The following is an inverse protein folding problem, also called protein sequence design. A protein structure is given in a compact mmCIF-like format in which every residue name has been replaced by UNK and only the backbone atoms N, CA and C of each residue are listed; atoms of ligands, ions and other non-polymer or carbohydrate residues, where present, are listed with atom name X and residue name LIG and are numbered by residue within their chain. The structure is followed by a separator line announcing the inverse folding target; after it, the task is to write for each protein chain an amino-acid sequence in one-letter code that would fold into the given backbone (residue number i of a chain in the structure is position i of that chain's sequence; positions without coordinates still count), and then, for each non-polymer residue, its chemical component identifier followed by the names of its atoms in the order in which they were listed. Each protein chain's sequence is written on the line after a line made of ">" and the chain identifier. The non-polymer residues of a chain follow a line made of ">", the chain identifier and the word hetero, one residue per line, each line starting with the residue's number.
data_IF_641325154052
#
_entry.id   IF_641325154052
#
_cell.length_a   1.000
_cell.length_b   1.000
_cell.length_c   1.000
_cell.angle_alpha   90.00
_cell.angle_beta   90.00
_cell.angle_gamma   90.00
#
_symmetry.space_group_name_H-M   'P 1'
#
loop_
_entity.id
_entity.type
_entity.pdbx_description
1 polymer ?
#
# COMPACT_ATOMS: atom_id res chain seq x y z
N UNK A 1 20.52 -24.42 6.64
CA UNK A 1 19.44 -23.33 6.28
C UNK A 1 19.41 -22.10 5.62
N UNK A 2 18.95 -21.39 4.59
CA UNK A 2 18.95 -20.30 3.48
C UNK A 2 18.86 -19.02 4.37
N UNK A 3 19.97 -18.41 4.51
CA UNK A 3 20.01 -16.99 5.15
C UNK A 3 19.39 -16.22 4.35
N UNK A 4 18.47 -15.51 4.90
CA UNK A 4 17.52 -15.31 4.00
C UNK A 4 17.00 -13.11 4.79
N UNK A 5 17.16 -12.44 4.12
CA UNK A 5 17.27 -10.80 5.08
C UNK A 5 16.66 -10.21 4.14
N UNK A 6 15.82 -9.38 4.77
CA UNK A 6 14.18 -8.53 4.54
C UNK A 6 14.83 -7.10 4.80
N UNK A 7 14.97 -6.16 3.64
CA UNK A 7 15.31 -4.75 3.53
C UNK A 7 14.16 -3.79 2.98
N UNK A 8 13.39 -2.80 3.97
CA UNK A 8 12.84 -1.84 3.40
C UNK A 8 12.82 -0.50 4.74
N UNK A 9 12.28 0.44 4.72
CA UNK A 9 12.47 1.78 4.83
C UNK A 9 11.44 2.74 5.40
N UNK A 10 10.51 2.82 4.75
CA UNK A 10 9.09 3.26 4.86
C UNK A 10 8.33 2.55 5.28
N UNK A 11 6.78 3.39 5.93
CA UNK A 11 5.72 2.98 6.38
C UNK A 11 4.98 1.85 5.64
N UNK A 12 4.95 2.41 3.60
CA UNK A 12 3.97 1.47 3.01
C UNK A 12 4.79 0.04 2.88
N UNK A 13 6.35 0.05 2.59
CA UNK A 13 7.20 -1.35 2.62
C UNK A 13 6.60 -2.01 3.86
N UNK A 14 6.77 -1.96 4.90
CA UNK A 14 6.34 -2.41 6.43
C UNK A 14 5.34 -2.63 6.68
N UNK A 15 4.24 -2.51 6.09
CA UNK A 15 3.19 -2.55 6.16
C UNK A 15 3.11 -4.27 5.79
N UNK A 16 3.43 -4.06 4.03
CA UNK A 16 4.15 -4.82 3.12
C UNK A 16 4.44 -6.44 3.54
N UNK A 17 6.13 -5.95 4.62
CA UNK A 17 6.84 -6.65 4.64
C UNK A 17 6.96 -7.78 6.01
N UNK A 18 6.40 -6.54 6.77
CA UNK A 18 5.83 -7.63 7.99
C UNK A 18 5.45 -9.02 8.14
N UNK A 19 4.44 -9.19 7.39
CA UNK A 19 3.40 -10.31 7.03
C UNK A 19 4.39 -11.39 6.67
N UNK A 20 5.21 -11.02 5.63
CA UNK A 20 6.38 -12.43 5.28
C UNK A 20 7.60 -12.50 5.82
N UNK A 21 7.90 -11.24 6.78
CA UNK A 21 9.18 -11.53 8.03
C UNK A 21 7.85 -12.17 8.75
N UNK A 22 6.84 -12.00 9.63
CA UNK A 22 6.31 -13.80 9.91
C UNK A 22 5.96 -14.74 9.54
N UNK A 23 5.93 -14.72 8.48
CA UNK A 23 5.19 -16.52 7.46
C UNK A 23 6.56 -17.29 7.44
N UNK A 24 7.93 -16.07 7.30
CA UNK A 24 9.28 -16.99 6.81
C UNK A 24 9.89 -17.48 8.57
N UNK A 25 9.46 -16.89 9.18
CA UNK A 25 9.99 -17.34 10.38
C UNK A 25 9.39 -18.30 11.17
N UNK A 26 8.64 -18.62 10.71
CA UNK A 26 7.47 -20.23 10.51
C UNK A 26 8.37 -21.71 10.26
N UNK A 27 9.30 -21.16 9.53
CA UNK A 27 10.40 -22.43 8.69
C UNK A 27 11.55 -22.38 8.94
N UNK A 28 11.89 -23.78 9.85
CA UNK A 28 13.32 -23.87 10.21
C UNK A 28 14.14 -23.68 9.25
N UNK A 29 13.91 -23.56 7.80
CA UNK A 29 14.57 -23.41 6.66
C UNK A 29 15.26 -22.65 6.87
N UNK A 30 14.95 -21.49 6.76
CA UNK A 30 15.15 -19.95 7.09
C UNK A 30 16.12 -19.57 8.11
N UNK A 31 17.10 -18.69 7.96
CA UNK A 31 17.54 -18.28 8.95
C UNK A 31 17.08 -16.57 8.42
N UNK A 32 16.45 -15.67 9.50
CA UNK A 32 15.94 -14.36 8.83
C UNK A 32 16.25 -13.55 9.55
N UNK A 33 16.62 -12.85 8.68
CA UNK A 33 17.23 -11.30 9.44
C UNK A 33 16.49 -9.83 8.60
N UNK A 34 15.93 -8.89 9.74
CA UNK A 34 15.38 -7.68 9.12
C UNK A 34 16.33 -6.62 9.08
N UNK A 35 16.40 -5.81 8.31
CA UNK A 35 17.39 -5.09 8.06
C UNK A 35 16.37 -3.52 7.97
N UNK A 36 16.22 -2.53 8.45
CA UNK A 36 15.09 -1.27 8.13
C UNK A 36 16.43 0.02 7.96
N UNK A 37 15.96 0.84 6.74
CA UNK A 37 16.81 1.58 6.45
C UNK A 37 16.57 2.76 7.76
N UNK A 38 15.00 3.28 8.26
CA UNK A 38 14.52 4.15 8.82
C UNK A 38 14.77 5.50 8.25
N UNK A 39 14.05 5.87 7.01
CA UNK A 39 14.04 6.74 6.29
C UNK A 39 12.91 7.45 6.19
N UNK A 40 11.89 6.92 6.92
CA UNK A 40 11.11 7.87 7.84
C UNK A 40 10.43 7.04 9.42
N UNK A 41 11.41 7.33 10.49
CA UNK A 41 11.83 6.55 11.23
C UNK A 41 10.49 6.41 12.56
N UNK A 42 9.70 7.71 12.87
CA UNK A 42 8.45 7.34 13.97
C UNK A 42 6.92 6.54 13.04
N UNK A 43 7.10 6.56 12.08
CA UNK A 43 5.74 5.88 11.12
C UNK A 43 6.64 4.79 10.89
N UNK A 44 7.80 4.33 10.45
CA UNK A 44 8.24 3.21 10.33
C UNK A 44 7.94 1.74 11.34
N UNK A 45 8.65 2.52 12.76
CA UNK A 45 8.23 1.99 14.12
C UNK A 45 7.25 1.50 14.53
N UNK A 46 5.94 2.80 14.39
CA UNK A 46 4.74 2.10 14.26
C UNK A 46 4.26 1.12 13.90
N UNK A 47 4.69 0.78 12.68
CA UNK A 47 3.98 -0.11 12.00
C UNK A 47 4.92 -1.66 13.08
N UNK A 48 6.37 -1.92 12.83
CA UNK A 48 6.86 -2.55 13.98
C UNK A 48 6.58 -2.83 14.59
N UNK A 49 6.47 -2.00 15.65
CA UNK A 49 4.97 -2.27 16.98
C UNK A 49 4.31 -2.78 16.98
N UNK A 50 3.03 -2.72 15.86
CA UNK A 50 1.96 -3.23 15.55
C UNK A 50 2.25 -4.69 15.02
N UNK A 51 3.23 -4.91 14.19
CA UNK A 51 3.29 -6.28 13.68
C UNK A 51 4.19 -7.20 14.53
N UNK A 52 4.70 -6.62 15.63
CA UNK A 52 5.91 -6.80 16.92
C UNK A 52 7.05 -7.62 16.25
N UNK A 53 7.84 -6.88 15.40
CA UNK A 53 8.60 -7.00 14.89
C UNK A 53 9.69 -6.09 15.21
N UNK A 54 11.17 -6.68 16.14
CA UNK A 54 12.04 -5.95 15.95
C UNK A 54 13.49 -6.18 15.28
N UNK A 55 13.62 -5.17 14.03
CA UNK A 55 14.27 -5.18 13.29
C UNK A 55 16.27 -5.49 13.62
N UNK A 56 17.08 -6.63 13.38
CA UNK A 56 18.11 -7.25 13.32
C UNK A 56 18.74 -6.17 13.30
N UNK A 57 18.89 -5.39 11.95
CA UNK A 57 19.30 -3.74 11.79
C UNK A 57 18.83 -2.69 11.91
N UNK A 58 19.44 -1.51 12.13
CA UNK A 58 19.19 0.00 11.67
C UNK A 58 19.94 0.18 11.15
N UNK A 59 19.76 1.16 9.87
CA UNK A 59 20.64 1.88 9.18
C UNK A 59 20.64 3.09 9.48
N UNK A 60 19.37 3.44 10.04
CA UNK A 60 19.10 5.26 10.80
C UNK A 60 19.65 6.33 9.88
N UNK A 61 18.97 6.19 8.23
CA UNK A 61 19.47 7.27 7.25
C UNK A 61 19.30 8.66 7.52
N UNK A 62 18.04 8.53 8.26
CA UNK A 62 17.19 10.05 8.12
C UNK A 62 17.70 10.91 8.74
N UNK A 63 17.80 12.07 7.69
CA UNK A 63 17.99 13.72 8.21
C UNK A 63 17.12 14.54 7.97
N UNK A 64 17.12 15.13 8.28
CA UNK A 64 15.95 16.80 8.10
C UNK A 64 17.15 17.23 6.46
N UNK A 65 16.02 17.67 5.63
CA UNK A 65 16.37 18.39 4.18
C UNK A 65 17.06 17.44 3.29
N UNK A 66 17.56 15.88 3.68
CA UNK A 66 18.22 15.56 2.52
C UNK A 66 17.28 14.69 1.53
N UNK A 67 18.51 14.72 0.43
CA UNK A 67 18.40 14.76 -1.23
C UNK A 67 17.66 13.09 -1.52
N UNK A 68 17.57 12.80 -2.66
CA UNK A 68 17.79 11.57 -3.14
C UNK A 68 19.20 11.20 -3.30
N UNK A 69 20.43 11.88 -3.45
CA UNK A 69 21.76 11.44 -3.66
C UNK A 69 22.15 11.19 -2.22
N UNK A 70 21.40 11.93 -1.39
CA UNK A 70 22.07 11.70 0.28
C UNK A 70 21.76 10.12 0.73
N UNK A 71 20.03 10.43 0.42
CA UNK A 71 19.23 9.07 0.68
C UNK A 71 20.06 7.77 0.24
N UNK A 72 20.36 7.45 -1.54
CA UNK A 72 21.27 6.34 -1.96
C UNK A 72 22.73 6.17 -1.24
N UNK A 73 23.53 7.36 -1.35
CA UNK A 73 24.70 7.43 -0.50
C UNK A 73 24.71 6.34 0.81
N UNK A 74 23.78 6.86 1.49
CA UNK A 74 23.81 6.75 2.62
C UNK A 74 23.12 5.15 2.41
N UNK A 75 22.40 5.02 2.70
CA UNK A 75 21.91 3.22 2.32
C UNK A 75 23.11 2.63 1.59
N UNK A 76 23.47 2.71 0.65
CA UNK A 76 24.93 1.82 -0.09
C UNK A 76 25.75 1.96 0.67
N UNK A 77 26.69 2.56 1.34
CA UNK A 77 27.06 3.02 2.33
C UNK A 77 27.34 1.98 3.38
N UNK A 78 25.94 2.08 4.25
CA UNK A 78 25.47 1.46 5.24
C UNK A 78 25.45 -0.06 4.90
N UNK A 79 24.67 -0.52 4.17
CA UNK A 79 23.94 -1.70 3.75
C UNK A 79 25.12 -2.34 3.29
N UNK A 80 26.12 -1.77 2.64
CA UNK A 80 27.52 -2.77 2.48
C UNK A 80 28.19 -3.35 3.67
N UNK A 81 28.13 -2.63 4.55
CA UNK A 81 28.68 -3.27 5.89
C UNK A 81 27.70 -4.39 6.36
N UNK A 82 26.75 -4.39 6.53
CA UNK A 82 25.60 -5.09 6.97
C UNK A 82 25.46 -6.59 6.08
N UNK A 83 25.81 -6.25 4.48
CA UNK A 83 25.87 -7.34 4.12
C UNK A 83 26.89 -8.35 3.84
N UNK A 84 28.09 -7.33 3.86
CA UNK A 84 29.22 -8.12 4.56
C UNK A 84 29.62 -9.23 5.78
N UNK A 85 29.03 -8.73 6.62
CA UNK A 85 28.59 -9.44 8.04
C UNK A 85 27.94 -10.53 8.24
N UNK A 86 26.48 -10.49 7.51
CA UNK A 86 25.36 -11.76 7.83
C UNK A 86 25.67 -12.07 6.51
N UNK A 87 25.84 -11.60 5.31
CA UNK A 87 26.01 -12.81 4.42
C UNK A 87 24.98 -14.01 3.93
N UNK A 88 24.17 -13.07 3.32
CA UNK A 88 22.86 -13.44 3.09
C UNK A 88 22.65 -14.00 1.64
N UNK A 89 21.94 -15.19 1.88
CA UNK A 89 22.09 -16.13 0.74
C UNK A 89 20.93 -14.89 -0.65
N UNK A 90 19.73 -14.62 0.12
CA UNK A 90 19.32 -13.83 -0.65
C UNK A 90 18.32 -13.07 0.11
N UNK A 91 18.45 -11.48 -0.65
CA UNK A 91 17.76 -10.21 -0.35
C UNK A 91 16.63 -10.29 -0.56
N UNK A 92 15.16 -10.26 0.19
CA UNK A 92 14.23 -9.30 -0.18
C UNK A 92 13.95 -8.21 -0.05
N UNK A 93 13.72 -7.43 -1.37
CA UNK A 93 13.33 -5.91 -1.00
C UNK A 93 12.21 -5.46 -1.82
N UNK A 94 11.45 -4.62 -1.37
CA UNK A 94 9.95 -4.56 -1.98
C UNK A 94 9.57 -3.33 -3.08
N UNK A 95 8.64 -3.06 -4.04
CA UNK A 95 8.22 -2.30 -4.55
C UNK A 95 9.35 -1.36 -5.34
N UNK A 96 9.14 -0.12 -4.66
CA UNK A 96 9.90 1.04 -5.68
C UNK A 96 10.62 2.14 -5.28
N UNK A 97 10.92 2.17 -3.63
CA UNK A 97 11.93 2.96 -3.36
C UNK A 97 12.98 3.35 -3.47
N UNK A 98 14.04 4.38 -2.88
CA UNK A 98 15.19 4.65 -2.84
C UNK A 98 15.78 4.00 -2.18
N UNK A 99 15.22 2.99 -0.87
CA UNK A 99 15.93 1.43 -0.22
C UNK A 99 15.59 0.52 -1.13
N UNK A 100 14.84 0.11 -1.60
CA UNK A 100 14.49 -1.00 -2.47
C UNK A 100 16.22 -0.72 -3.50
N UNK A 101 15.94 -0.10 -4.55
CA UNK A 101 16.84 0.23 -5.49
C UNK A 101 18.36 0.58 -4.76
N UNK A 102 18.31 1.00 -4.12
CA UNK A 102 19.90 1.39 -3.41
C UNK A 102 20.73 -0.21 -2.77
N UNK A 103 19.39 -0.57 -2.45
CA UNK A 103 19.59 -1.72 -1.41
C UNK A 103 20.17 -3.38 -2.49
N UNK A 104 19.23 -3.57 -4.03
CA UNK A 104 19.34 -4.19 -4.77
C UNK A 104 20.67 -3.73 -5.58
N UNK A 105 21.14 -2.42 -5.90
CA UNK A 105 22.23 -2.14 -6.28
C UNK A 105 23.77 -2.98 -5.58
N UNK A 106 23.44 -2.61 -4.19
CA UNK A 106 24.55 -3.58 -3.25
C UNK A 106 24.87 -4.64 -3.41
N UNK A 107 23.84 -5.55 -3.87
CA UNK A 107 23.49 -7.03 -3.72
C UNK A 107 24.05 -7.19 -5.07
N UNK A 108 24.12 -6.15 -5.98
CA UNK A 108 24.27 -6.73 -7.11
C UNK A 108 25.98 -6.60 -7.26
N UNK A 109 26.23 -5.74 -6.81
CA UNK A 109 28.01 -5.64 -6.56
C UNK A 109 28.94 -6.41 -5.65
N UNK A 110 27.93 -7.07 -4.59
CA UNK A 110 28.14 -8.55 -3.61
C UNK A 110 28.05 -9.65 -4.07
N UNK A 111 27.13 -9.65 -5.46
CA UNK A 111 26.85 -11.17 -6.16
C UNK A 111 26.29 -12.05 -5.40
N UNK A 112 25.10 -11.04 -4.46
CA UNK A 112 23.92 -11.90 -3.57
C UNK A 112 22.58 -11.38 -4.48
N UNK A 113 22.19 -12.80 -4.65
CA UNK A 113 20.41 -12.72 -4.94
C UNK A 113 19.60 -11.99 -4.10
N UNK A 114 18.75 -11.20 -5.50
CA UNK A 114 17.41 -10.27 -5.26
C UNK A 114 16.35 -11.00 -5.34
N UNK A 115 15.32 -10.86 -4.37
CA UNK A 115 13.96 -11.33 -5.09
C UNK A 115 13.20 -9.54 -4.50
N UNK A 116 12.53 -9.56 -5.73
CA UNK A 116 12.24 -8.69 -5.74
C UNK A 116 10.02 -8.64 -4.94
N UNK A 117 9.66 -8.32 -4.16
CA UNK A 117 8.05 -8.49 -3.38
C UNK A 117 7.60 -6.87 -4.48
N UNK A 118 6.50 -7.20 -5.01
CA UNK A 118 5.47 -6.25 -5.86
C UNK A 118 6.47 -5.74 -7.20
N UNK A 119 7.00 -6.83 -7.89
CA UNK A 119 7.76 -6.95 -8.91
C UNK A 119 6.75 -6.82 -10.07
N UNK A 120 7.36 -5.90 -11.04
CA UNK A 120 6.63 -5.69 -12.70
C UNK A 120 5.02 -4.59 -12.01
N UNK A 121 4.87 -3.55 -11.45
CA UNK A 121 3.73 -2.57 -11.70
C UNK A 121 5.00 -1.51 -12.50
N UNK A 122 4.38 -0.93 -13.64
CA UNK A 122 4.81 -0.14 -14.74
C UNK A 122 3.83 0.92 -15.37
N UNK A 123 4.51 2.27 -15.59
CA UNK A 123 4.03 3.31 -16.18
C UNK A 123 4.35 2.97 -17.12
N UNK A 124 6.26 2.74 -17.62
CA UNK A 124 6.49 3.08 -18.84
C UNK A 124 7.08 4.60 -19.09
N UNK A 125 6.65 4.99 -18.24
CA UNK A 125 7.03 6.55 -18.01
C UNK A 125 8.15 6.89 -16.64
N UNK A 126 9.24 7.20 -16.98
CA UNK A 126 10.39 7.10 -16.18
C UNK A 126 10.03 7.95 -15.05
N UNK A 127 9.80 9.52 -16.04
CA UNK A 127 9.41 10.54 -15.05
C UNK A 127 8.16 10.46 -14.31
N UNK A 128 7.39 9.52 -14.10
CA UNK A 128 6.14 9.57 -13.58
C UNK A 128 5.67 8.13 -13.24
N UNK A 129 5.46 7.74 -11.92
CA UNK A 129 6.14 8.33 -10.53
C UNK A 129 7.45 8.69 -10.70
N UNK A 130 8.18 9.64 -10.14
CA UNK A 130 9.96 9.92 -9.74
C UNK A 130 9.87 10.42 -8.54
N UNK A 131 10.68 9.21 -7.95
CA UNK A 131 11.88 8.30 -9.02
C UNK A 131 11.62 6.85 -9.23
N UNK A 132 10.36 6.82 -8.79
CA UNK A 132 9.66 5.24 -8.64
C UNK A 132 9.66 4.51 -9.66
N UNK A 133 9.60 4.99 -11.04
CA UNK A 133 9.33 3.78 -12.18
C UNK A 133 10.50 3.76 -12.44
N UNK A 134 11.69 4.80 -12.51
CA UNK A 134 12.99 4.18 -12.30
C UNK A 134 13.61 3.04 -11.91
N UNK A 135 13.34 3.34 -10.37
CA UNK A 135 13.93 2.43 -9.50
C UNK A 135 13.18 1.11 -9.44
N UNK A 136 11.74 1.18 -10.13
CA UNK A 136 11.03 -0.53 -10.19
C UNK A 136 11.51 -1.48 -11.06
N UNK A 137 12.05 -0.90 -12.73
CA UNK A 137 12.20 -0.81 -13.64
C UNK A 137 14.08 -0.81 -13.48
N UNK A 138 14.82 -0.67 -12.60
CA UNK A 138 16.30 -1.21 -11.93
C UNK A 138 16.39 -2.23 -11.51
N UNK A 139 15.30 -2.11 -10.43
CA UNK A 139 15.49 -3.16 -9.59
C UNK A 139 14.93 -4.82 -10.20
N UNK A 140 14.10 -4.50 -11.16
CA UNK A 140 13.48 -5.80 -11.90
C UNK A 140 14.91 -5.87 -12.96
N UNK A 141 15.70 -5.56 -13.19
CA UNK A 141 16.77 -5.51 -13.49
C UNK A 141 17.83 -6.70 -13.24
N UNK A 142 17.66 -6.53 -11.96
CA UNK A 142 18.55 -7.25 -10.96
C UNK A 142 17.98 -8.55 -10.50
N UNK A 143 16.73 -8.46 -10.04
CA UNK A 143 16.13 -9.40 -9.34
C UNK A 143 16.60 -10.85 -10.14
N UNK A 144 16.83 -12.07 -9.11
CA UNK A 144 16.73 -12.90 -9.59
C UNK A 144 15.18 -13.97 -9.57
N UNK A 145 14.61 -13.49 -8.61
CA UNK A 145 13.39 -13.79 -8.15
C UNK A 145 12.14 -12.55 -8.38
N UNK A 146 11.08 -13.03 -8.76
CA UNK A 146 10.17 -11.46 -9.37
C UNK A 146 8.79 -11.96 -8.63
N UNK A 147 8.41 -11.47 -7.76
CA UNK A 147 7.01 -12.01 -6.91
C UNK A 147 5.99 -10.42 -7.32
N UNK A 148 5.61 -11.35 -8.48
CA UNK A 148 4.36 -10.04 -9.11
C UNK A 148 2.71 -10.49 -8.46
N UNK A 149 2.18 -9.09 -8.12
CA UNK A 149 1.07 -9.00 -7.21
C UNK A 149 0.12 -9.25 -8.51
N UNK A 150 0.34 -9.00 -9.74
CA UNK A 150 -1.15 -9.14 -10.70
C UNK A 150 -0.68 -10.38 -11.67
N UNK A 151 -1.50 -10.71 -12.80
CA UNK A 151 -1.13 -10.99 -14.28
C UNK A 151 -0.62 -9.70 -15.07
N UNK A 152 -1.10 -8.80 -14.90
CA UNK A 152 -0.57 -7.30 -15.65
C UNK A 152 0.48 -7.62 -15.24
N UNK A 153 1.34 -6.90 -14.28
CA UNK A 153 2.74 -7.14 -13.65
C UNK A 153 3.43 -8.53 -14.49
N UNK A 154 3.28 -9.71 -14.20
CA UNK A 154 4.25 -10.50 -14.79
C UNK A 154 3.73 -10.54 -16.09
N UNK A 155 3.09 -9.92 -16.64
CA UNK A 155 3.14 -9.74 -18.42
C UNK A 155 4.11 -8.30 -18.64
N UNK A 156 4.53 -7.60 -17.68
CA UNK A 156 5.08 -6.20 -18.09
C UNK A 156 6.55 -6.65 -18.12
N UNK A 157 7.01 -7.51 -17.07
CA UNK A 157 8.29 -8.43 -16.78
C UNK A 157 8.37 -9.41 -17.82
N UNK A 158 7.68 -9.88 -18.69
CA UNK A 158 8.18 -10.99 -20.05
C UNK A 158 8.25 -9.84 -21.14
N UNK A 159 7.62 -8.48 -20.93
CA UNK A 159 7.75 -8.13 -22.19
C UNK A 159 9.31 -7.08 -22.45
N UNK A 160 9.78 -7.31 -20.79
CA UNK A 160 10.69 -6.83 -20.82
C UNK A 160 12.76 -7.74 -20.85
N UNK A 161 11.79 -9.05 -21.23
CA UNK A 161 12.82 -10.05 -21.35
C UNK A 161 13.45 -10.76 -20.37
N UNK A 162 12.18 -10.85 -19.20
CA UNK A 162 12.54 -12.15 -17.91
C UNK A 162 11.91 -12.82 -18.28
N UNK A 163 13.03 -14.29 -17.59
CA UNK A 163 12.85 -15.71 -17.62
C UNK A 163 11.14 -15.69 -17.06
N UNK A 164 10.46 -16.32 -17.36
CA UNK A 164 9.11 -17.14 -16.95
C UNK A 164 9.64 -17.68 -15.69
N UNK A 165 10.51 -18.34 -15.63
CA UNK A 165 11.00 -19.34 -14.51
C UNK A 165 10.91 -18.84 -13.23
N UNK A 166 11.31 -17.56 -13.08
CA UNK A 166 11.71 -16.52 -12.24
C UNK A 166 10.42 -15.49 -11.80
N UNK A 167 9.79 -15.39 -12.40
CA UNK A 167 8.25 -15.01 -12.34
C UNK A 167 7.08 -15.66 -11.68
N UNK A 168 6.83 -15.18 -10.54
CA UNK A 168 5.78 -15.52 -9.68
C UNK A 168 4.62 -14.84 -9.50
N UNK A 169 3.31 -15.07 -9.49
CA UNK A 169 2.27 -14.15 -9.83
C UNK A 169 1.44 -14.63 -8.35
N UNK A 170 1.68 -13.96 -7.32
CA UNK A 170 1.62 -14.14 -5.88
C UNK A 170 0.57 -13.66 -5.18
N UNK A 171 -0.12 -12.08 -5.67
CA UNK A 171 -0.77 -11.64 -4.88
C UNK A 171 0.07 -10.22 -4.37
N UNK A 172 -0.86 -9.07 -3.53
CA UNK A 172 -0.03 -8.60 -3.01
C UNK A 172 -0.07 -8.53 -1.75
N UNK A 173 1.30 -8.63 -0.52
CA UNK A 173 1.52 -8.93 0.36
C UNK A 173 0.53 -7.36 1.33
N UNK A 174 0.40 -6.77 1.00
CA UNK A 174 -0.90 -5.42 1.42
C UNK A 174 -2.05 -6.46 2.09
N UNK A 175 -2.15 -7.48 1.59
CA UNK A 175 -3.79 -8.05 1.34
C UNK A 175 -3.24 -9.22 2.87
N UNK A 176 -2.71 -9.53 2.99
CA UNK A 176 -1.61 -10.35 4.20
C UNK A 176 -1.67 -9.22 5.45
N UNK A 177 -1.34 -8.13 5.43
CA UNK A 177 -1.46 -7.16 6.53
C UNK A 177 -2.46 -7.43 6.99
N UNK A 178 -3.63 -6.91 6.44
CA UNK A 178 -5.51 -6.86 6.47
C UNK A 178 -5.84 -8.24 7.53
N UNK A 179 -4.84 -9.18 7.25
CA UNK A 179 -5.52 -10.34 7.93
C UNK A 179 -4.73 -10.81 9.59
N UNK A 180 -3.73 -9.58 9.43
CA UNK A 180 -3.43 -9.93 11.17
C UNK A 180 -3.83 -8.41 11.77
N UNK A 181 -3.51 -7.52 11.05
CA UNK A 181 -4.58 -5.92 11.82
C UNK A 181 -5.66 -5.86 11.81
N UNK A 182 -6.74 -6.35 11.31
CA UNK A 182 -8.28 -6.38 11.51
C UNK A 182 -8.17 -7.42 12.42
N UNK A 183 -9.25 -6.96 13.37
CA UNK A 183 -9.62 -7.79 14.53
C UNK A 183 -11.69 -7.74 14.66
N UNK A 184 -11.33 -8.89 15.21
CA UNK A 184 -13.32 -9.04 15.75
C UNK A 184 -13.69 -7.83 16.45
N UNK A 185 -13.22 -7.70 17.43
CA UNK A 185 -12.87 -7.33 18.55
C UNK A 185 -12.41 -6.02 18.66
N UNK A 186 -12.33 -5.28 17.88
CA UNK A 186 -12.00 -3.80 18.02
C UNK A 186 -12.83 -2.89 18.07
N UNK A 187 -12.22 -2.12 19.01
CA UNK A 187 -13.01 -0.85 19.31
C UNK A 187 -12.73 0.48 19.09
N UNK A 188 -13.05 1.61 18.49
CA UNK A 188 -12.54 2.51 18.88
C UNK A 188 -13.72 4.01 18.78
N UNK A 189 -13.69 4.84 19.34
CA UNK A 189 -14.36 5.99 19.86
C UNK A 189 -15.40 6.40 18.67
N UNK A 190 -14.54 6.62 17.63
CA UNK A 190 -14.83 7.19 16.29
C UNK A 190 -15.86 6.17 15.32
N UNK A 191 -15.57 4.79 15.77
CA UNK A 191 -16.83 3.36 15.00
C UNK A 191 -17.61 3.44 15.78
N UNK A 192 -17.94 3.62 17.11
CA UNK A 192 -18.75 3.63 18.11
C UNK A 192 -20.03 4.75 17.94
N UNK A 193 -19.43 5.88 17.51
CA UNK A 193 -20.09 7.38 17.12
C UNK A 193 -20.52 6.72 15.52
N UNK A 194 -20.16 6.38 14.97
CA UNK A 194 -21.00 5.95 13.32
C UNK A 194 -21.76 4.66 13.38
N UNK A 195 -21.74 3.74 14.72
CA UNK A 195 -22.87 2.95 14.65
C UNK A 195 -23.84 2.98 14.36
N UNK A 196 -24.30 1.77 13.96
CA UNK A 196 -26.01 1.76 13.29
C UNK A 196 -26.36 3.09 12.07
N UNK A 197 -25.64 3.59 11.64
CA UNK A 197 -24.75 4.53 10.37
C UNK A 197 -24.17 3.15 8.74
N UNK A 198 -24.57 4.17 8.07
CA UNK A 198 -23.61 3.71 6.81
C UNK A 198 -22.05 4.54 6.35
N UNK A 199 -20.87 3.84 7.27
CA UNK A 199 -19.79 4.48 7.00
C UNK A 199 -19.19 4.51 6.29
N UNK A 200 -18.65 6.17 5.79
CA UNK A 200 -18.32 6.10 4.64
C UNK A 200 -16.49 6.74 4.97
N UNK A 201 -15.41 5.71 4.58
CA UNK A 201 -14.38 6.16 4.80
C UNK A 201 -13.99 7.10 3.60
N UNK A 202 -13.43 8.14 4.29
CA UNK A 202 -12.82 9.19 3.39
C UNK A 202 -11.19 9.48 3.15
N UNK A 203 -10.71 9.22 2.38
CA UNK A 203 -9.27 9.71 1.97
C UNK A 203 -8.74 10.44 0.91
N UNK A 204 -8.29 11.61 1.08
CA UNK A 204 -8.29 12.62 -0.08
C UNK A 204 -6.72 13.53 -0.03
N UNK A 205 -5.72 13.02 -0.65
CA UNK A 205 -4.39 14.03 -0.13
C UNK A 205 -3.79 14.15 -1.26
N UNK A 206 -4.31 14.10 -2.58
CA UNK A 206 -3.43 13.62 -3.68
C UNK A 206 -2.53 15.04 -4.54
N UNK A 207 -1.69 15.53 -4.94
CA UNK A 207 -0.99 16.43 -5.43
C UNK A 207 -1.46 16.97 -6.53
N UNK A 208 -1.88 16.09 -7.68
CA UNK A 208 -2.55 16.24 -8.63
C UNK A 208 -4.35 16.65 -8.45
N UNK A 209 -4.81 16.57 -6.87
CA UNK A 209 -6.16 16.86 -6.70
C UNK A 209 -6.50 18.08 -6.03
N UNK A 210 -5.05 18.85 -5.65
CA UNK A 210 -5.25 20.17 -4.83
C UNK A 210 -5.89 21.41 -5.40
N UNK A 211 -6.50 22.00 -4.92
CA UNK A 211 -7.66 23.22 -4.89
C UNK A 211 -8.57 22.83 -5.64
N UNK A 212 -9.46 23.09 -6.51
CA UNK A 212 -10.62 23.39 -7.33
C UNK A 212 -11.24 21.61 -7.27
N UNK A 213 -10.25 20.81 -8.16
CA UNK A 213 -10.87 19.11 -7.63
C UNK A 213 -10.82 18.94 -6.68
N UNK A 214 -10.34 19.02 -5.14
CA UNK A 214 -10.89 18.72 -4.16
C UNK A 214 -11.67 19.59 -3.50
N UNK A 215 -11.71 20.92 -3.99
CA UNK A 215 -13.47 21.05 -3.56
C UNK A 215 -14.31 21.11 -4.33
N UNK A 216 -14.31 20.19 -5.39
CA UNK A 216 -15.73 19.54 -6.34
C UNK A 216 -15.71 18.38 -5.28
N UNK A 217 -14.46 17.34 -5.46
CA UNK A 217 -14.46 16.20 -4.08
C UNK A 217 -15.86 16.12 -3.07
N UNK A 218 -15.22 17.12 -2.31
CA UNK A 218 -15.70 17.67 -0.78
C UNK A 218 -17.15 18.10 -1.30
N UNK A 219 -17.56 18.90 -1.63
CA UNK A 219 -19.12 19.66 -1.97
C UNK A 219 -20.01 18.13 -2.91
N UNK A 220 -19.41 17.19 -3.32
CA UNK A 220 -20.01 15.84 -3.81
C UNK A 220 -20.70 15.35 -2.92
N UNK A 221 -19.64 14.82 -1.63
CA UNK A 221 -19.86 14.30 -0.39
C UNK A 221 -20.45 14.81 0.72
N UNK A 222 -20.75 16.53 0.69
CA UNK A 222 -21.83 17.01 1.09
C UNK A 222 -23.08 17.39 1.19
N UNK A 223 -23.04 17.41 -0.81
CA UNK A 223 -24.89 17.09 -1.28
C UNK A 223 -25.21 15.49 -0.53
N UNK A 224 -24.57 14.47 -0.79
CA UNK A 224 -24.74 13.30 0.26
C UNK A 224 -25.20 13.27 1.51
N UNK A 225 -24.18 13.85 1.92
CA UNK A 225 -24.55 14.09 3.68
C UNK A 225 -25.97 14.73 3.80
N UNK A 226 -26.14 16.29 3.12
CA UNK A 226 -27.58 16.72 3.05
C UNK A 226 -28.68 15.44 3.21
N UNK A 227 -28.48 14.78 2.05
CA UNK A 227 -29.58 14.22 1.63
C UNK A 227 -29.90 12.84 2.20
N UNK A 228 -29.10 12.30 2.65
CA UNK A 228 -29.19 10.69 3.42
C UNK A 228 -28.61 10.79 5.09
N UNK A 229 -29.78 10.60 5.89
CA UNK A 229 -29.36 11.01 7.40
C UNK A 229 -28.49 10.01 7.94
N UNK A 230 -28.77 9.07 7.17
CA UNK A 230 -28.19 7.51 7.56
C UNK A 230 -26.60 7.39 7.45
N UNK A 231 -26.04 8.45 6.41
CA UNK A 231 -24.88 8.36 6.18
C UNK A 231 -23.75 9.13 7.18
N UNK A 232 -22.28 8.60 7.79
CA UNK A 232 -21.78 9.22 8.64
C UNK A 232 -20.10 8.95 7.22
N UNK A 233 -19.83 9.85 7.61
CA UNK A 233 -18.14 10.29 7.38
C UNK A 233 -17.46 10.47 8.32
N UNK A 234 -16.06 9.17 8.03
CA UNK A 234 -14.90 9.74 9.02
C UNK A 234 -13.52 9.89 8.06
N UNK A 235 -13.17 11.18 8.19
CA UNK A 235 -11.94 11.11 7.34
C UNK A 235 -10.40 11.22 8.35
N UNK A 236 -9.42 10.79 7.95
CA UNK A 236 -8.48 10.59 8.79
C UNK A 236 -7.82 11.46 7.54
N UNK A 237 -7.74 12.96 7.86
CA UNK A 237 -7.07 13.87 7.32
C UNK A 237 -5.62 14.42 7.17
N UNK A 238 -5.24 14.79 5.93
CA UNK A 238 -3.25 15.01 5.77
C UNK A 238 -3.18 16.30 6.39
N UNK A 239 -1.64 16.05 7.16
CA UNK A 239 -1.47 17.06 7.24
C UNK A 239 -1.14 18.09 6.76
N UNK A 240 -1.48 18.31 5.38
CA UNK A 240 -1.06 19.15 4.41
C UNK A 240 -1.17 20.28 4.37
N UNK A 241 -1.53 21.82 4.98
CA UNK A 241 -2.24 23.09 5.43
C UNK A 241 -3.26 23.15 4.16
N UNK A 242 -2.83 22.71 3.10
CA UNK A 242 -3.65 23.33 2.08
C UNK A 242 -5.40 21.97 1.87
N UNK A 243 -4.98 20.78 2.17
CA UNK A 243 -5.80 19.81 2.57
C UNK A 243 -6.65 20.36 3.42
N UNK A 244 -6.45 21.02 4.58
CA UNK A 244 -6.77 20.86 5.94
C UNK A 244 -7.64 22.43 5.70
N UNK A 245 -7.27 22.90 5.22
CA UNK A 245 -8.06 24.33 4.22
C UNK A 245 -9.59 23.71 3.80
N UNK A 246 -9.53 23.15 2.68
CA UNK A 246 -9.89 22.71 1.94
C UNK A 246 -11.13 22.34 2.59
N UNK A 247 -10.65 21.31 3.21
CA UNK A 247 -11.71 20.18 4.13
C UNK A 247 -12.43 21.35 4.94
N UNK A 248 -11.65 22.42 5.55
CA UNK A 248 -12.67 23.08 6.52
C UNK A 248 -13.59 24.04 5.73
N UNK A 249 -13.29 24.50 4.72
CA UNK A 249 -14.39 25.15 4.31
C UNK A 249 -15.42 24.51 3.96
N UNK A 250 -15.57 23.13 3.15
CA UNK A 250 -16.64 22.54 2.64
C UNK A 250 -17.45 21.38 3.22
N UNK A 251 -16.85 20.95 4.30
CA UNK A 251 -17.08 20.10 5.42
C UNK A 251 -17.17 20.09 6.90
N UNK A 252 -16.55 21.46 7.12
CA UNK A 252 -16.26 21.47 8.66
C UNK A 252 -17.34 22.11 9.79
N UNK A 253 -18.67 21.81 8.84
CA UNK A 253 -19.58 22.60 10.23
C UNK A 253 -21.05 21.53 9.64
N UNK A 254 -20.52 20.30 9.88
CA UNK A 254 -21.87 18.99 9.74
C UNK A 254 -21.38 18.05 10.91
N UNK A 255 -22.02 17.84 11.68
CA UNK A 255 -22.09 17.02 12.77
C UNK A 255 -21.82 15.34 12.35
N UNK A 256 -22.15 15.07 11.14
CA UNK A 256 -22.09 13.62 10.40
C UNK A 256 -20.87 13.46 9.64
N UNK A 257 -20.03 15.01 9.34
CA UNK A 257 -18.55 14.27 9.48
C UNK A 257 -17.52 14.58 10.16
N UNK A 258 -16.77 13.64 10.72
CA UNK A 258 -15.78 13.61 11.16
C UNK A 258 -14.68 14.03 10.51
N UNK A 259 -13.97 14.91 10.86
CA UNK A 259 -12.21 15.08 10.68
C UNK A 259 -11.46 14.92 11.99
N UNK A 260 -10.96 13.69 11.29
CA UNK A 260 -9.73 13.05 12.60
C UNK A 260 -8.26 13.29 12.22
N UNK A 261 -7.36 12.89 13.42
CA UNK A 261 -5.88 13.14 12.85
C UNK A 261 -5.96 11.47 11.85
N UNK A 262 -4.59 11.79 11.43
CA UNK A 262 -4.40 10.35 10.68
C UNK A 262 -4.54 9.58 11.48
N UNK A 263 -4.23 7.89 10.89
CA UNK A 263 -4.64 6.82 11.95
C UNK A 263 -3.44 6.09 11.63
N UNK A 264 -3.30 5.44 12.81
CA UNK A 264 -2.26 4.53 12.35
C UNK A 264 -2.28 2.97 11.87
N UNK A 265 -1.81 1.96 10.88
CA UNK A 265 -2.20 0.92 10.33
C UNK A 265 -3.23 0.36 11.07
N UNK A 266 -2.97 0.28 12.55
CA UNK A 266 -4.01 -1.11 13.34
C UNK A 266 -4.73 -0.18 13.09
N UNK A 267 -5.74 0.95 12.89
CA UNK A 267 -6.60 1.28 13.22
C UNK A 267 -7.27 1.74 12.20
N UNK A 268 -6.08 1.97 11.03
CA UNK A 268 -6.81 2.68 9.66
C UNK A 268 -7.43 1.26 9.03
N UNK A 269 -7.02 0.03 9.23
CA UNK A 269 -7.43 -1.37 8.46
C UNK A 269 -8.74 -1.74 8.96
N UNK A 270 -8.47 -1.13 10.86
CA UNK A 270 -10.32 -1.65 11.51
C UNK A 270 -11.12 -0.91 10.80
N UNK A 271 -10.84 0.61 10.50
CA UNK A 271 -11.93 1.60 9.60
C UNK A 271 -12.18 1.20 9.00
N UNK A 272 -11.01 0.92 7.96
CA UNK A 272 -11.65 0.32 6.50
C UNK A 272 -12.53 -1.18 6.46
N UNK A 273 -12.24 -1.81 7.50
CA UNK A 273 -13.15 -3.01 7.95
C UNK A 273 -14.59 -2.86 7.86
N UNK A 274 -14.83 -1.82 9.02
CA UNK A 274 -16.19 -1.21 9.22
C UNK A 274 -16.95 -0.36 8.43
N UNK A 275 -16.27 -0.17 7.47
CA UNK A 275 -16.80 1.03 6.84
C UNK A 275 -17.87 0.77 5.93
N UNK A 276 -19.16 0.85 5.29
CA UNK A 276 -19.73 0.74 4.18
C UNK A 276 -19.40 0.83 2.70
N UNK A 277 -18.31 1.76 2.51
CA UNK A 277 -18.49 2.36 1.11
C UNK A 277 -16.45 3.47 1.69
N UNK A 278 -15.89 2.97 0.40
CA UNK A 278 -14.53 4.01 0.94
C UNK A 278 -14.66 5.24 -0.43
N UNK A 279 -14.39 5.99 -0.34
CA UNK A 279 -14.27 7.11 -0.74
C UNK A 279 -12.23 7.58 -0.68
N UNK A 280 -11.36 7.46 -2.01
CA UNK A 280 -9.72 7.40 -2.07
C UNK A 280 -9.50 7.98 -2.76
N UNK A 281 -8.64 8.77 -3.16
CA UNK A 281 -7.32 9.12 -4.02
C UNK A 281 -6.24 8.26 -4.33
N UNK A 282 -6.24 7.56 -2.91
CA UNK A 282 -5.09 6.69 -2.72
C UNK A 282 -4.62 5.17 -3.26
N UNK A 283 -3.70 5.22 -3.74
CA UNK A 283 -3.42 3.90 -4.73
C UNK A 283 -3.34 2.31 -4.13
N UNK A 284 -2.75 2.42 -2.55
CA UNK A 284 -2.97 1.39 -1.56
C UNK A 284 -3.87 0.94 -1.62
N UNK A 285 -4.87 1.83 -1.22
CA UNK A 285 -6.52 1.66 -0.67
C UNK A 285 -7.15 0.57 -1.68
N UNK A 286 -6.99 1.66 -2.98
CA UNK A 286 -7.72 0.54 -3.92
C UNK A 286 -6.96 -1.38 -4.20
N UNK A 287 -5.99 -1.64 -3.52
CA UNK A 287 -5.95 -2.93 -3.34
C UNK A 287 -6.43 -3.85 -2.23
N UNK A 288 -6.43 -2.82 -1.31
CA UNK A 288 -6.59 -2.88 0.55
C UNK A 288 -7.97 -3.78 0.34
N UNK A 289 -8.87 -2.53 0.29
CA UNK A 289 -10.49 -2.41 0.48
C UNK A 289 -11.26 -3.24 0.05
N UNK A 290 -10.74 -3.91 -0.94
CA UNK A 290 -11.35 -4.74 -2.08
C UNK A 290 -11.68 -5.94 -1.08
N UNK A 291 -10.30 -6.22 -0.58
CA UNK A 291 -10.45 -7.83 0.00
C UNK A 291 -11.03 -7.95 1.29
N UNK A 292 -11.36 -6.44 1.80
CA UNK A 292 -12.49 -6.60 2.77
C UNK A 292 -13.96 -6.72 2.56
N UNK A 293 -14.32 -6.89 1.16
CA UNK A 293 -15.88 -6.47 0.62
C UNK A 293 -16.27 -4.97 0.44
N UNK A 294 -15.45 -4.10 0.51
CA UNK A 294 -15.65 -3.11 0.17
C UNK A 294 -15.70 -2.09 -1.22
N UNK A 295 -16.66 -1.16 -1.41
CA UNK A 295 -17.24 -1.21 -3.04
C UNK A 295 -16.11 0.14 -3.18
N UNK A 296 -15.27 0.45 -3.75
CA UNK A 296 -14.19 1.35 -4.10
C UNK A 296 -14.86 2.84 -4.88
N UNK A 297 -15.25 4.39 -4.67
CA UNK A 297 -14.81 5.03 -5.43
C UNK A 297 -13.56 6.19 -5.65
N UNK A 298 -12.72 5.64 -6.58
CA UNK A 298 -11.52 6.24 -6.74
C UNK A 298 -11.78 7.85 -7.78
N UNK A 299 -11.45 8.49 -6.07
CA UNK A 299 -11.63 9.90 -7.24
C UNK A 299 -10.42 10.53 -7.92
N UNK A 300 -10.09 10.12 -9.30
CA UNK A 300 -9.48 10.69 -9.91
C UNK A 300 -9.20 10.20 -11.49
N UNK A 301 -8.64 11.11 -12.10
CA UNK A 301 -8.76 10.94 -13.83
C UNK A 301 -8.36 9.43 -14.07
N UNK A 302 -7.59 8.85 -13.31
CA UNK A 302 -6.23 7.97 -13.97
C UNK A 302 -6.26 7.05 -12.64
N UNK A 303 -5.83 6.10 -12.83
CA UNK A 303 -5.42 4.92 -12.00
C UNK A 303 -4.11 3.77 -12.80
N UNK A 304 -3.13 4.10 -11.50
CA UNK A 304 -2.73 2.80 -12.09
C UNK A 304 -2.63 1.32 -11.54
N UNK A 305 -3.55 1.06 -11.05
CA UNK A 305 -4.50 0.07 -11.20
C UNK A 305 -5.87 -0.77 -12.22
N UNK A 306 -5.29 -0.63 -12.72
CA UNK A 306 -6.88 -1.09 -14.22
C UNK A 306 -7.43 -2.46 -13.70
N UNK A 307 -6.46 -3.43 -13.20
CA UNK A 307 -7.35 -4.79 -12.57
C UNK A 307 -8.49 -5.00 -11.75
N UNK A 308 -8.18 -3.88 -10.83
CA UNK A 308 -9.92 -3.61 -10.16
C UNK A 308 -10.91 -2.65 -10.53
N UNK A 309 -10.72 -1.97 -11.91
CA UNK A 309 -11.95 -1.09 -12.58
C UNK A 309 -12.20 -2.62 -13.30
N UNK A 310 -11.30 -3.49 -13.94
CA UNK A 310 -11.50 -5.02 -14.55
C UNK A 310 -12.70 -5.66 -13.90
N UNK A 311 -12.30 -5.97 -12.51
CA UNK A 311 -12.86 -6.72 -11.85
C UNK A 311 -13.96 -6.04 -11.47
N UNK A 312 -14.48 -4.52 -11.42
CA UNK A 312 -15.45 -4.34 -10.68
C UNK A 312 -15.14 -3.93 -9.64
N UNK A 313 -14.16 -3.82 -8.99
CA UNK A 313 -14.21 -3.87 -7.39
C UNK A 313 -14.41 -2.16 -7.25
N UNK A 314 -13.58 -1.40 -8.24
CA UNK A 314 -13.16 -0.16 -8.12
C UNK A 314 -13.87 0.36 -9.15
N UNK A 315 -14.57 1.58 -8.80
CA UNK A 315 -15.18 2.82 -10.05
C UNK A 315 -14.65 3.68 -10.11
N UNK A 316 -13.50 4.05 -11.15
CA UNK A 316 -12.91 5.56 -11.32
C UNK A 316 -14.27 6.32 -11.91
N UNK A 317 -14.02 7.57 -10.50
CA UNK A 317 -15.53 8.46 -10.41
C UNK A 317 -14.88 10.06 -11.18
N UNK A 318 -13.31 9.93 -10.92
CA UNK A 318 -12.84 11.48 -11.46
C UNK A 318 -13.30 12.54 -10.26
N UNK A 319 -12.66 14.17 -10.19
CA UNK A 319 -12.71 14.84 -9.37
C UNK A 319 -14.50 15.76 -9.72
N UNK A 320 -15.20 15.44 -10.69
CA UNK A 320 -16.14 16.52 -11.11
C UNK A 320 -17.49 15.94 -9.85
N UNK A 321 -17.75 16.92 -9.13
CA UNK A 321 -18.61 17.02 -8.78
C UNK A 321 -20.10 15.95 -8.55
N UNK A 322 -20.65 16.58 -10.14
CA UNK A 322 -22.02 15.59 -10.19
C UNK A 322 -21.43 14.13 -10.46
N UNK A 323 -20.56 13.62 -10.87
CA UNK A 323 -19.92 12.33 -11.53
C UNK A 323 -19.72 11.92 -10.21
N UNK A 324 -19.47 12.25 -9.24
CA UNK A 324 -18.89 11.65 -7.51
C UNK A 324 -20.25 11.23 -6.96
N UNK A 325 -21.02 12.33 -6.94
CA UNK A 325 -22.45 12.17 -6.62
C UNK A 325 -23.48 11.00 -7.23
N UNK A 326 -23.37 11.08 -8.47
CA UNK A 326 -24.52 9.93 -8.96
C UNK A 326 -23.96 8.82 -9.02
N UNK A 327 -22.54 8.46 -9.00
CA UNK A 327 -22.30 7.02 -8.47
C UNK A 327 -21.74 7.00 -6.96
N UNK A 328 -22.03 7.81 -6.36
CA UNK A 328 -22.01 7.58 -4.54
C UNK A 328 -23.21 7.45 -4.42
N UNK A 329 -24.55 8.03 -5.03
CA UNK A 329 -25.83 8.04 -4.74
C UNK A 329 -26.14 6.66 -5.46
N UNK A 330 -25.77 6.49 -6.46
CA UNK A 330 -26.43 4.86 -6.95
C UNK A 330 -25.73 4.00 -6.08
N UNK A 331 -24.71 3.56 -5.28
CA UNK A 331 -24.14 2.65 -4.71
C UNK A 331 -25.21 2.67 -2.99
N UNK A 332 -25.77 4.02 -2.53
CA UNK A 332 -26.34 3.98 -1.45
C UNK A 332 -27.93 3.81 -1.80
N UNK A 333 -27.96 3.88 -3.17
CA UNK A 333 -29.77 3.23 -3.63
C UNK A 333 -29.65 2.02 -4.29
N UNK A 334 -28.97 1.61 -4.69
CA UNK A 334 -29.21 0.24 -5.67
C UNK A 334 -28.08 -0.48 -4.64
N UNK A 335 -28.46 -2.00 -4.12
CA UNK A 335 -28.03 -2.94 -3.44
C UNK A 335 -27.64 -4.09 -4.52
N UNK A 336 -28.43 -4.01 -6.08
CA UNK A 336 -27.67 -4.90 -6.45
C UNK A 336 -26.37 -4.83 -7.24
N UNK A 337 -26.13 -3.40 -7.68
CA UNK A 337 -24.94 -2.86 -7.76
C UNK A 337 -23.36 -2.83 -6.49
N UNK A 338 -24.55 -2.29 -5.38
CA UNK A 338 -23.44 -2.88 -4.20
C UNK A 338 -22.83 -3.87 -3.53
N UNK A 339 -23.72 -5.01 -3.84
CA UNK A 339 -23.45 -5.98 -3.67
C UNK A 339 -22.32 -7.00 -5.19
N UNK A 340 -22.97 -6.19 -6.11
CA UNK A 340 -21.73 -7.07 -7.26
C UNK A 340 -20.43 -6.35 -6.99
N UNK A 341 -20.29 -5.04 -6.69
CA UNK A 341 -18.91 -4.59 -6.25
C UNK A 341 -18.53 -5.12 -5.28
N UNK A 342 -19.35 -5.49 -4.08
CA UNK A 342 -18.61 -5.46 -2.65
C UNK A 342 -17.97 -7.48 -2.80
N UNK A 343 -18.78 -7.91 -3.63
CA UNK A 343 -18.34 -9.43 -4.16
C UNK A 343 -17.25 -9.90 -4.75
N UNK A 344 -17.36 -8.56 -5.82
CA UNK A 344 -15.82 -8.92 -6.95
C UNK A 344 -14.85 -9.34 -6.35
N UNK A 345 -14.18 -10.09 -7.02
CA UNK A 345 -13.54 -11.28 -7.03
C UNK A 345 -11.51 -10.11 -7.00
N UNK A 346 -11.09 -9.72 -5.87
CA UNK A 346 -10.27 -8.87 -5.16
C UNK A 346 -8.86 -9.71 -6.54
N UNK A 347 -8.62 -8.89 -7.78
CA UNK A 347 -7.09 -9.13 -8.26
C UNK A 347 -6.40 -9.10 -7.88
N UNK A 348 -5.66 -8.89 -6.70
CA UNK A 348 -4.75 -8.59 -6.03
C UNK A 348 -4.20 -9.76 -4.97
N UNK A 349 -4.95 -10.35 -4.84
CA UNK A 349 -4.82 -11.53 -4.14
C UNK A 349 -5.80 -11.85 -3.23
N UNK A 350 -5.75 -12.69 -2.30
CA UNK A 350 -6.84 -13.59 -1.26
C UNK A 350 -6.09 -13.50 0.12
N UNK A 351 -4.81 -12.83 0.02
CA UNK A 351 -4.25 -12.62 1.77
C UNK A 351 -3.21 -13.90 1.82
N UNK A 352 -2.81 -14.66 1.11
CA UNK A 352 -1.58 -15.96 0.73
C UNK A 352 -0.60 -15.70 0.12
N UNK A 353 -0.58 -14.50 -0.19
CA UNK A 353 0.95 -14.07 -0.96
C UNK A 353 2.33 -14.42 0.02
N UNK A 354 2.46 -13.72 1.36
CA UNK A 354 3.15 -14.85 2.25
C UNK A 354 3.92 -15.82 1.79
N UNK A 355 2.52 -16.90 2.14
CA UNK A 355 2.52 -18.12 2.08
C UNK A 355 3.30 -19.09 0.71
N UNK A 356 2.66 -18.26 -0.32
CA UNK A 356 3.01 -18.68 -1.60
C UNK A 356 4.56 -18.02 -1.69
N UNK A 357 4.80 -16.86 -1.49
CA UNK A 357 6.71 -16.76 -1.76
C UNK A 357 7.23 -17.70 -1.10
N UNK A 358 6.31 -17.97 0.26
CA UNK A 358 7.47 -18.44 1.53
C UNK A 358 7.83 -20.41 0.87
N UNK A 359 6.47 -20.83 0.25
CA UNK A 359 6.40 -22.01 -0.57
C UNK A 359 7.23 -22.21 -1.72
N UNK A 360 7.40 -20.85 -2.56
CA UNK A 360 8.83 -20.95 -3.93
C UNK A 360 9.87 -20.68 -3.25
N UNK A 361 10.36 -20.01 -2.13
CA UNK A 361 11.85 -19.74 -1.46
C UNK A 361 11.69 -21.08 -0.88
N UNK A 362 11.00 -21.99 -0.53
CA UNK A 362 11.42 -23.51 0.07
C UNK A 362 12.27 -24.62 -1.24
N UNK A 363 11.53 -24.06 -2.55
CA UNK A 363 11.60 -25.51 -3.65
C UNK A 363 12.40 -24.80 -4.00
N UNK A 364 13.50 -23.52 -3.99
CA UNK A 364 14.56 -23.05 -5.00
C UNK A 364 15.41 -22.76 -4.47
N UNK A 365 16.76 -23.54 -5.15
CA UNK A 365 17.94 -23.22 -5.12
C UNK A 365 18.40 -21.95 -4.84
N UNK A 366 18.33 -21.02 -3.67
CA UNK A 366 18.73 -19.75 -3.06
C UNK A 366 20.57 -19.35 -3.08
#
# INVERSE_FOLDING_TARGET
>A
MKKVMLVFGTRPEAIKMCPLVKELKKYKEFDVSVCVTGQHRQMLDQVLNTFNIEPDYDLSIMKQGQTLFDVTINILERIKLVLKEVKPDLVLVHGDTSTTFATALACFYLQISVGHIEAGLRTYNIDSPYPEEFNRQAVGIIAKYNFAPTEISRQNLLREGKDNSNIYVTGNTAIDALKITVKKDYFHPELEWAKDSRLIMLTAHRRENLGKPMHNMFKAIKQIIDEYRDVKVIYPIHMNPIVRKAAEEELGNCDRIHIINPLDVLDFHNFLANSYLILTDSGGIQEEAPSLGKPVLVMRETTERPEGIKAGTLRLVGTNTERIYKNFKLLLDNNEEYNRMSHASNPYGDGTACQKIVKILLNKEI
#
